data_IF_451773615463
#
_entry.id   IF_451773615463
#
_cell.length_a   1.000
_cell.length_b   1.000
_cell.length_c   1.000
_cell.angle_alpha   90.00
_cell.angle_beta   90.00
_cell.angle_gamma   90.00
#
_symmetry.space_group_name_H-M   'P 1'
#
loop_
_entity.id
_entity.type
_entity.pdbx_description
1 polymer ?
#
# COMPACT_ATOMS: atom_id res chain seq x y z
N UNK A 1 7.86 12.75 6.98
CA UNK A 1 7.55 12.76 6.08
C UNK A 1 7.35 11.44 5.18
N UNK A 2 5.61 10.82 5.53
CA UNK A 2 5.84 9.94 4.62
C UNK A 2 6.24 9.68 3.06
N UNK A 3 6.13 8.91 2.19
CA UNK A 3 6.53 9.30 0.94
C UNK A 3 4.69 8.80 -0.04
N UNK A 4 4.47 9.07 -0.30
CA UNK A 4 3.10 9.27 -0.96
C UNK A 4 3.58 9.08 -2.75
N UNK A 5 2.89 8.71 -3.37
CA UNK A 5 2.97 8.16 -4.65
C UNK A 5 1.70 8.01 -5.39
N UNK A 6 1.29 8.35 -6.56
CA UNK A 6 0.11 8.16 -7.27
C UNK A 6 0.37 7.05 -8.39
N UNK A 7 -0.68 6.08 -8.82
CA UNK A 7 -0.27 5.33 -9.97
C UNK A 7 -1.24 5.60 -11.36
N UNK A 8 -1.24 5.89 -12.46
CA UNK A 8 -2.01 5.67 -12.90
C UNK A 8 -3.08 4.75 -13.82
N UNK A 9 -2.94 3.35 -12.90
CA UNK A 9 -3.80 2.55 -12.46
C UNK A 9 -3.52 1.67 -11.18
N UNK A 10 -4.32 0.60 -11.10
CA UNK A 10 -4.37 0.15 -9.54
C UNK A 10 -2.91 -0.54 -9.90
N UNK A 11 -3.55 -1.67 -10.83
CA UNK A 11 -2.59 -3.10 -11.76
C UNK A 11 -0.71 -2.39 -11.53
N UNK A 12 -0.46 -0.81 -11.73
CA UNK A 12 1.08 -0.21 -12.19
C UNK A 12 0.93 0.09 -10.68
N UNK A 13 0.17 0.23 -9.42
CA UNK A 13 0.86 0.49 -7.97
C UNK A 13 0.89 -1.20 -7.60
N UNK A 14 0.04 -1.87 -8.01
CA UNK A 14 0.36 -3.64 -8.02
C UNK A 14 1.70 -3.87 -8.27
N UNK A 15 1.79 -3.76 -9.39
CA UNK A 15 3.29 -4.39 -9.92
C UNK A 15 4.39 -3.05 -9.20
N UNK A 16 4.62 -1.95 -8.75
CA UNK A 16 5.40 -1.16 -7.64
C UNK A 16 5.75 -1.44 -6.92
N UNK A 17 4.46 -1.85 -5.37
CA UNK A 17 4.55 -2.56 -4.61
C UNK A 17 5.09 -4.09 -4.70
N UNK A 18 5.23 -4.88 -5.78
CA UNK A 18 5.68 -6.34 -5.77
C UNK A 18 7.36 -6.05 -6.48
N UNK A 19 7.47 -5.19 -6.97
CA UNK A 19 8.54 -4.44 -7.15
C UNK A 19 9.45 -4.24 -6.27
N UNK A 20 9.57 -3.37 -5.58
CA UNK A 20 9.64 -2.77 -4.17
C UNK A 20 10.08 -4.03 -3.16
N UNK A 21 9.02 -4.76 -2.48
CA UNK A 21 8.82 -5.82 -1.64
C UNK A 21 10.03 -6.80 -2.08
N UNK A 22 10.01 -7.35 -3.46
CA UNK A 22 11.12 -8.28 -3.87
C UNK A 22 12.52 -7.69 -4.01
N UNK A 23 12.47 -6.52 -4.62
CA UNK A 23 14.04 -5.79 -4.23
C UNK A 23 14.52 -5.80 -3.33
N UNK A 24 13.76 -5.36 -2.28
CA UNK A 24 14.34 -5.53 -0.79
C UNK A 24 14.25 -6.57 0.16
N UNK A 25 13.49 -7.78 -0.73
CA UNK A 25 13.21 -9.09 0.55
C UNK A 25 13.96 -9.35 1.25
N UNK A 26 15.26 -9.62 0.77
CA UNK A 26 16.34 -10.15 1.97
C UNK A 26 16.68 -8.92 2.89
N UNK A 27 16.28 -7.87 3.22
CA UNK A 27 16.65 -6.95 4.22
C UNK A 27 15.02 -6.90 4.38
N UNK A 28 13.67 -6.94 4.23
CA UNK A 28 13.13 -6.89 5.05
C UNK A 28 12.35 -8.31 5.73
N UNK A 29 12.02 -8.09 7.37
CA UNK A 29 11.91 -8.86 8.27
C UNK A 29 10.46 -8.88 8.05
N UNK A 30 9.78 -8.07 7.75
CA UNK A 30 7.87 -8.03 8.05
C UNK A 30 7.60 -6.79 7.24
N UNK A 31 6.52 -6.31 6.97
CA UNK A 31 5.33 -5.70 6.15
C UNK A 31 4.33 -5.20 7.03
N UNK A 32 3.92 -3.82 7.25
CA UNK A 32 2.85 -3.62 7.58
C UNK A 32 1.92 -3.20 6.93
N UNK A 33 0.63 -2.97 7.05
CA UNK A 33 -0.17 -2.40 5.86
C UNK A 33 -1.38 -1.68 6.76
N UNK A 34 -1.76 -0.49 6.15
CA UNK A 34 -3.05 0.10 6.80
C UNK A 34 -3.75 0.25 5.25
N UNK A 35 -5.21 0.43 5.36
CA UNK A 35 -5.95 1.18 4.03
C UNK A 35 -7.00 1.88 4.18
N UNK A 36 -7.52 2.64 3.65
CA UNK A 36 -8.63 3.45 3.68
C UNK A 36 -9.20 3.21 2.40
N UNK A 37 -10.86 2.87 2.54
CA UNK A 37 -11.49 3.00 1.58
C UNK A 37 -12.12 3.97 1.82
N UNK A 38 -13.20 4.14 0.17
CA UNK A 38 -13.53 5.31 -0.24
C UNK A 38 -15.14 5.74 0.48
N UNK A 39 -15.45 6.82 1.93
CA UNK A 39 -16.23 6.62 2.68
C UNK A 39 -16.24 6.11 3.97
N UNK A 40 -15.45 5.72 3.97
CA UNK A 40 -14.55 4.61 5.29
C UNK A 40 -13.83 5.05 6.18
N UNK A 41 -13.58 4.97 7.18
CA UNK A 41 -12.30 5.41 8.03
C UNK A 41 -11.29 4.40 8.16
N UNK A 42 -10.66 4.74 8.00
CA UNK A 42 -8.70 4.57 7.99
C UNK A 42 -8.52 2.88 8.48
N UNK A 43 -8.76 2.01 7.87
CA UNK A 43 -7.95 0.71 9.04
C UNK A 43 -7.11 0.58 9.69
N UNK A 44 -7.18 -0.03 11.01
CA UNK A 44 -6.41 -0.36 11.83
C UNK A 44 -5.22 -0.71 11.17
N UNK A 45 -3.98 -1.15 11.26
CA UNK A 45 -2.45 -1.69 11.30
C UNK A 45 -2.64 -2.94 11.28
N UNK A 46 -2.54 -3.71 10.08
CA UNK A 46 -2.25 -5.12 9.65
C UNK A 46 -0.94 -5.50 9.73
N UNK A 47 -0.52 -5.98 10.69
CA UNK A 47 0.88 -6.77 11.18
C UNK A 47 1.40 -8.04 10.36
N UNK A 48 2.69 -7.93 9.88
CA UNK A 48 3.00 -9.15 9.09
C UNK A 48 2.64 -9.58 8.19
N UNK A 49 2.23 -9.23 7.36
CA UNK A 49 1.10 -9.28 6.39
C UNK A 49 2.04 -9.84 5.04
N UNK A 50 1.22 -10.38 4.37
CA UNK A 50 1.32 -10.70 2.56
C UNK A 50 0.59 -10.24 1.96
N UNK A 51 0.88 -9.72 0.90
CA UNK A 51 0.33 -8.84 -0.20
C UNK A 51 0.19 -9.57 -1.57
N UNK A 52 -0.79 -9.77 -2.28
CA UNK A 52 -1.00 -10.82 -3.48
C UNK A 52 -2.05 -8.93 -4.28
N UNK A 53 -1.91 -9.23 -5.38
CA UNK A 53 -2.76 -8.72 -6.60
C UNK A 53 -2.64 -9.45 -7.42
N UNK A 54 -4.23 -9.87 -7.62
CA UNK A 54 -4.87 -10.56 -8.71
C UNK A 54 -6.27 -10.76 -8.90
N UNK A 55 -6.83 -10.77 -10.43
CA UNK A 55 -8.37 -10.74 -10.67
C UNK A 55 -9.01 -8.73 -9.93
N UNK A 56 -7.64 -8.06 -10.25
CA UNK A 56 -8.50 -6.67 -9.99
C UNK A 56 -8.54 -6.10 -8.56
N UNK A 57 -7.67 -7.21 -7.64
CA UNK A 57 -8.31 -7.60 -6.09
C UNK A 57 -7.03 -7.17 -5.40
N UNK A 58 -6.53 -6.53 -4.79
CA UNK A 58 -5.49 -6.83 -3.50
C UNK A 58 -6.00 -8.02 -2.52
N UNK A 59 -5.04 -9.08 -2.35
CA UNK A 59 -5.35 -10.09 -1.25
C UNK A 59 -4.50 -9.51 -0.38
N UNK A 60 -4.83 -9.30 1.05
CA UNK A 60 -4.08 -9.15 2.15
C UNK A 60 -4.20 -10.25 3.04
N UNK A 61 -3.05 -10.89 3.30
CA UNK A 61 -3.28 -12.05 4.58
C UNK A 61 -2.35 -11.70 5.46
N UNK A 62 -3.08 -11.20 7.03
CA UNK A 62 -2.17 -11.40 8.18
C UNK A 62 -1.73 -12.47 8.40
N UNK A 63 -0.37 -12.81 9.29
CA UNK A 63 0.11 -13.72 9.74
C UNK A 63 -0.74 -14.57 11.10
N UNK A 64 -1.37 -14.02 11.55
CA UNK A 64 -2.29 -14.23 12.27
C UNK A 64 -4.02 -14.85 11.77
N UNK A 65 -3.80 -14.94 10.11
CA UNK A 65 -5.04 -15.75 9.75
C UNK A 65 -5.99 -14.78 9.30
N UNK A 66 -6.08 -13.79 9.28
CA UNK A 66 -6.98 -12.59 8.62
C UNK A 66 -6.73 -12.43 7.61
N UNK A 67 -8.01 -12.35 6.77
CA UNK A 67 -7.68 -12.71 5.31
C UNK A 67 -8.82 -10.88 4.62
N UNK A 68 -8.41 -10.25 3.96
CA UNK A 68 -8.75 -9.38 3.59
C UNK A 68 -8.81 -8.97 2.04
N UNK A 69 -9.68 -8.85 1.32
CA UNK A 69 -9.89 -8.57 -0.27
C UNK A 69 -10.28 -7.11 0.04
N UNK A 70 -9.77 -6.19 -0.50
CA UNK A 70 -9.30 -5.17 -1.25
C UNK A 70 -9.86 -5.10 -2.84
N UNK A 71 -10.50 -4.81 -3.22
CA UNK A 71 -10.93 -4.13 -4.44
C UNK A 71 -10.48 -2.82 -4.60
N UNK A 72 -9.43 -2.34 -6.00
CA UNK A 72 -9.15 -1.25 -6.40
C UNK A 72 -10.53 -0.41 -6.58
N UNK A 73 -11.20 -0.62 -6.83
CA UNK A 73 -12.00 0.74 -7.08
C UNK A 73 -12.80 0.86 -5.74
N UNK A 74 -12.73 -0.04 -4.34
CA UNK A 74 -13.01 0.47 -3.01
C UNK A 74 -12.05 1.20 -2.57
N UNK A 75 -11.08 1.31 -3.04
CA UNK A 75 -9.57 1.62 -2.36
C UNK A 75 -9.49 3.38 -2.63
N UNK A 76 -9.13 3.55 -1.67
CA UNK A 76 -8.80 5.32 -1.87
C UNK A 76 -7.80 5.18 -1.41
N UNK A 77 -6.83 4.78 -0.42
CA UNK A 77 -5.14 4.44 -0.54
C UNK A 77 -4.90 3.02 0.12
N UNK A 78 -3.67 2.65 0.09
CA UNK A 78 -2.98 1.95 0.92
C UNK A 78 -1.61 2.17 1.58
N UNK A 79 -0.89 2.02 2.22
CA UNK A 79 0.41 2.32 3.46
C UNK A 79 0.53 1.34 3.55
N UNK A 80 1.96 1.33 3.34
CA UNK A 80 3.10 0.47 3.40
C UNK A 80 3.48 0.71 4.48
N UNK A 81 4.08 -0.47 5.42
CA UNK A 81 5.35 0.02 6.22
C UNK A 81 6.56 -1.02 6.28
N UNK A 82 7.50 -1.02 5.30
CA UNK A 82 8.81 -2.12 5.86
C UNK A 82 9.18 -2.12 6.36
N UNK A 83 9.75 -2.88 7.49
CA UNK A 83 10.52 -3.29 8.81
C UNK A 83 11.93 -3.98 8.21
N UNK A 84 13.02 -3.06 8.11
CA UNK A 84 14.60 -3.47 7.58
C UNK A 84 15.30 -4.07 8.41
N UNK A 85 16.27 -5.04 8.49
CA UNK A 85 17.04 -6.02 9.11
C UNK A 85 18.28 -4.63 10.05
N UNK A 86 18.85 -4.23 8.95
CA UNK A 86 19.91 -3.49 9.37
C UNK A 86 20.13 -1.95 9.16
N UNK A 87 18.58 -1.08 9.15
CA UNK A 87 18.89 0.29 8.82
C UNK A 87 17.41 1.18 9.77
N UNK A 88 17.99 1.74 11.21
CA UNK A 88 17.78 2.65 11.51
C UNK A 88 17.01 3.86 10.75
N UNK A 89 16.39 3.39 9.51
CA UNK A 89 15.96 4.47 8.50
C UNK A 89 14.93 4.46 9.06
N UNK A 90 14.50 5.75 9.49
CA UNK A 90 12.64 5.88 10.41
C UNK A 90 11.98 5.49 9.54
N UNK A 91 11.10 4.67 9.99
CA UNK A 91 9.51 3.93 9.50
C UNK A 91 8.61 5.13 8.73
N UNK A 92 9.33 5.39 7.38
CA UNK A 92 8.56 6.10 6.70
C UNK A 92 7.57 5.45 5.75
N UNK A 93 6.31 5.75 6.08
CA UNK A 93 5.24 4.64 5.72
C UNK A 93 5.28 5.12 4.24
N UNK A 94 5.35 4.16 2.97
CA UNK A 94 4.62 5.13 1.53
C UNK A 94 3.39 4.88 1.48
N UNK A 95 2.48 5.61 1.60
CA UNK A 95 1.35 5.80 0.72
C UNK A 95 1.32 6.06 -0.72
N UNK A 96 0.17 4.93 -0.79
CA UNK A 96 0.50 4.32 -2.20
C UNK A 96 -1.33 4.72 -2.78
N UNK A 97 -1.63 5.23 -4.02
CA UNK A 97 -2.89 5.98 -4.21
C UNK A 97 -3.43 5.05 -5.49
N UNK A 98 -4.26 3.98 -5.60
CA UNK A 98 -4.25 3.43 -7.14
C UNK A 98 -5.24 4.45 -8.03
N UNK A 99 -5.10 5.34 -8.43
CA UNK A 99 -5.21 6.52 -9.44
C UNK A 99 -4.35 7.78 -9.32
N UNK A 100 -4.41 8.63 -10.57
CA UNK A 100 -3.77 9.55 -10.95
C UNK A 100 -3.82 10.70 -9.81
N UNK A 101 -2.88 11.55 -9.58
CA UNK A 101 -2.92 12.72 -8.51
C UNK A 101 -3.77 14.09 -9.26
N UNK A 102 -5.09 13.96 -8.84
CA UNK A 102 -5.75 14.82 -9.45
C UNK A 102 -5.98 16.70 -8.99
N UNK A 103 -4.17 16.77 -8.18
CA UNK A 103 -4.26 18.33 -8.17
C UNK A 103 -4.09 19.16 -8.78
N UNK A 104 -4.23 18.89 -10.14
CA UNK A 104 -4.03 19.48 -11.32
C UNK A 104 -5.74 20.61 -11.43
N UNK A 105 -6.50 20.23 -10.73
CA UNK A 105 -7.65 20.75 -11.52
C UNK A 105 -8.29 22.34 -9.99
N UNK A 106 -7.25 22.57 -9.76
CA UNK A 106 -7.61 23.97 -8.88
C UNK A 106 -6.87 24.80 -8.79
N UNK A 107 -6.55 25.53 -10.19
CA UNK A 107 -6.48 26.88 -10.36
C UNK A 107 -6.58 27.04 -11.65
N UNK A 108 -7.90 27.25 -12.13
CA UNK A 108 -9.26 27.29 -12.73
C UNK A 108 -10.73 27.95 -12.16
N UNK A 109 -10.03 28.64 -11.01
CA UNK A 109 -11.96 29.40 -10.98
C UNK A 109 -11.71 31.09 -10.70
#
# INVERSE_FOLDING_TARGET
>A
MDWEEYFPTPADMAQAIEERLRADKERINYVNLRYKRFNEKESPWLYDVTISFADDSFTVREKCGEIVNLTAEELEYLKLRPFYFATCIGFKAFVLYPYPDNNDNEQSL
#
